data_IF_806930540709
#
_entry.id   IF_806930540709
#
_cell.length_a   1.000
_cell.length_b   1.000
_cell.length_c   1.000
_cell.angle_alpha   90.00
_cell.angle_beta   90.00
_cell.angle_gamma   90.00
#
_symmetry.space_group_name_H-M   'P 1'
#
loop_
_entity.id
_entity.type
_entity.pdbx_description
1 polymer ?
#
# COMPACT_ATOMS: atom_id res chain seq x y z
N UNK A 1 -14.17 22.95 4.10
CA UNK A 1 -14.24 21.61 3.78
C UNK A 1 -13.02 20.88 3.42
N UNK A 2 -11.97 21.74 3.19
CA UNK A 2 -11.13 21.42 2.72
C UNK A 2 -10.40 19.72 3.53
N UNK A 3 -10.52 19.92 4.96
CA UNK A 3 -9.71 19.24 6.09
C UNK A 3 -10.86 17.38 5.87
N UNK A 4 -11.87 17.57 6.00
CA UNK A 4 -12.81 16.58 5.96
C UNK A 4 -12.54 14.93 5.13
N UNK A 5 -12.25 15.34 3.71
CA UNK A 5 -12.20 14.49 2.65
C UNK A 5 -10.92 13.49 3.06
N UNK A 6 -9.61 13.64 3.19
CA UNK A 6 -8.65 13.21 3.13
C UNK A 6 -8.24 12.42 4.46
N UNK A 7 -8.73 12.84 5.50
CA UNK A 7 -8.11 12.26 6.64
C UNK A 7 -8.77 10.95 7.36
N UNK A 8 -9.70 10.34 6.29
CA UNK A 8 -9.84 8.81 6.23
C UNK A 8 -9.32 7.78 5.91
N UNK A 9 -7.87 7.87 5.39
CA UNK A 9 -7.13 7.15 4.69
C UNK A 9 -6.18 6.44 5.66
N UNK A 10 -5.84 6.71 6.83
CA UNK A 10 -4.97 6.19 8.16
C UNK A 10 -5.36 5.15 8.17
N UNK A 11 -5.54 3.51 8.30
CA UNK A 11 -5.97 2.32 8.39
C UNK A 11 -5.74 2.04 9.82
N UNK A 12 -6.13 1.95 11.22
CA UNK A 12 -6.58 1.56 12.25
C UNK A 12 -6.19 0.05 12.30
N UNK A 13 -5.75 -0.32 11.26
CA UNK A 13 -5.38 -1.95 11.37
C UNK A 13 -5.12 -2.62 12.77
N UNK A 14 -5.46 -3.44 13.18
CA UNK A 14 -5.66 -4.09 14.71
C UNK A 14 -5.60 -5.55 13.84
N UNK A 15 -4.76 -6.49 15.29
CA UNK A 15 -4.86 -7.88 15.10
C UNK A 15 -5.85 -8.61 14.61
N UNK A 16 -7.32 -8.08 14.31
CA UNK A 16 -8.72 -8.84 14.24
C UNK A 16 -8.91 -8.37 12.29
N UNK A 17 -8.22 -7.16 12.04
CA UNK A 17 -8.45 -6.52 10.55
C UNK A 17 -7.88 -8.02 9.39
N UNK A 18 -8.86 -7.25 8.59
CA UNK A 18 -9.54 -8.37 7.88
C UNK A 18 -8.38 -8.19 6.38
N UNK A 19 -7.84 -9.22 5.64
CA UNK A 19 -7.34 -8.68 4.33
C UNK A 19 -8.27 -8.20 3.11
N UNK A 20 -9.68 -8.72 3.33
CA UNK A 20 -10.53 -7.60 2.93
C UNK A 20 -11.29 -6.19 2.69
N UNK A 21 -10.35 -5.21 4.15
CA UNK A 21 -9.74 -4.26 4.87
C UNK A 21 -9.19 -3.45 3.90
N UNK A 22 -7.99 -4.34 3.68
CA UNK A 22 -7.00 -3.90 3.05
C UNK A 22 -7.17 -3.71 0.99
N UNK A 23 -7.90 -4.63 0.79
CA UNK A 23 -8.33 -4.66 -0.64
C UNK A 23 -9.64 -3.70 -0.04
N UNK A 24 -10.63 -3.10 0.22
CA UNK A 24 -11.52 -2.04 0.40
C UNK A 24 -10.34 -0.30 0.66
N UNK A 25 -9.17 -0.11 1.40
CA UNK A 25 -8.53 0.38 1.18
C UNK A 25 -8.10 0.92 -0.30
N UNK A 26 -7.03 -0.35 -1.61
CA UNK A 26 -6.95 0.71 -2.22
C UNK A 26 -7.84 0.37 -3.40
N UNK A 27 -9.22 0.00 -3.01
CA UNK A 27 -10.68 0.12 -3.84
C UNK A 27 -11.11 2.15 -4.00
N UNK A 28 -10.68 2.37 -2.42
CA UNK A 28 -10.91 3.90 -1.71
C UNK A 28 -10.20 4.58 -2.30
N UNK A 29 -8.80 4.30 -2.34
CA UNK A 29 -7.53 4.94 -3.12
C UNK A 29 -7.46 5.36 -4.51
N UNK A 30 -8.32 3.89 -5.64
CA UNK A 30 -8.46 4.00 -6.83
C UNK A 30 -9.78 5.33 -7.31
N UNK A 31 -10.74 5.11 -6.32
CA UNK A 31 -11.71 5.96 -6.66
C UNK A 31 -11.39 7.51 -6.07
N UNK A 32 -11.03 7.93 -5.15
CA UNK A 32 -10.72 9.12 -4.80
C UNK A 32 -9.63 9.98 -5.94
N UNK A 33 -8.74 8.89 -5.98
CA UNK A 33 -7.51 9.35 -7.00
C UNK A 33 -8.40 9.41 -9.10
N UNK A 34 -9.37 8.90 -9.58
CA UNK A 34 -9.98 8.38 -10.08
C UNK A 34 -10.82 9.91 -10.34
N UNK A 35 -11.78 10.34 -9.10
CA UNK A 35 -12.29 11.44 -8.68
C UNK A 35 -11.64 12.90 -9.36
N UNK A 36 -10.47 12.92 -8.36
CA UNK A 36 -9.28 13.79 -8.96
C UNK A 36 -9.00 14.27 -10.54
N UNK A 37 -8.56 13.30 -11.00
CA UNK A 37 -8.67 13.16 -12.47
C UNK A 37 -9.51 13.48 -13.56
N UNK A 38 -11.11 12.83 -12.92
CA UNK A 38 -12.24 13.45 -13.73
C UNK A 38 -12.26 15.04 -13.59
N UNK A 39 -12.45 15.75 -12.30
CA UNK A 39 -12.48 17.03 -12.05
C UNK A 39 -11.34 17.67 -12.63
N UNK A 40 -10.22 17.68 -12.32
CA UNK A 40 -9.15 18.25 -13.17
C UNK A 40 -9.69 17.91 -14.35
N UNK A 41 -9.61 16.84 -15.68
CA UNK A 41 -10.18 16.96 -16.85
C UNK A 41 -11.53 17.51 -17.09
N UNK A 42 -12.52 18.25 -16.06
CA UNK A 42 -13.56 18.86 -16.34
C UNK A 42 -13.39 20.44 -16.35
N UNK A 43 -12.01 20.83 -15.49
CA UNK A 43 -11.97 22.05 -15.35
C UNK A 43 -10.88 22.42 -16.39
N UNK A 44 -10.62 21.71 -16.99
CA UNK A 44 -9.71 21.78 -18.40
C UNK A 44 -10.94 22.49 -19.63
N UNK A 45 -11.81 21.31 -19.61
CA UNK A 45 -12.62 21.43 -20.43
C UNK A 45 -13.90 22.74 -20.21
N UNK A 46 -14.06 23.15 -19.47
CA UNK A 46 -14.58 24.57 -19.17
C UNK A 46 -13.61 25.75 -19.07
N UNK A 47 -12.56 25.58 -18.84
CA UNK A 47 -11.55 26.75 -19.10
C UNK A 47 -11.42 26.97 -20.75
N UNK A 48 -11.50 25.66 -21.67
CA UNK A 48 -11.50 25.89 -22.77
C UNK A 48 -12.88 26.66 -23.54
N UNK A 49 -14.24 26.30 -23.01
CA UNK A 49 -15.25 26.59 -23.57
C UNK A 49 -15.50 28.19 -23.18
N UNK A 50 -15.44 29.04 -21.87
CA UNK A 50 -14.79 30.36 -21.51
C UNK A 50 -14.13 30.56 -22.50
N UNK A 51 -13.59 30.25 -23.40
CA UNK A 51 -11.89 30.72 -23.71
C UNK A 51 -10.43 31.74 -23.12
N UNK A 52 -10.90 30.54 -22.41
CA UNK A 52 -9.57 31.20 -20.72
C UNK A 52 -7.95 31.21 -21.89
N UNK A 53 -7.78 32.44 -21.46
CA UNK A 53 -6.36 32.33 -22.61
C UNK A 53 -5.12 31.56 -21.22
N UNK A 54 -5.33 30.81 -20.48
CA UNK A 54 -4.75 29.72 -19.52
C UNK A 54 -4.89 28.52 -19.76
N UNK A 55 -5.79 27.93 -20.53
CA UNK A 55 -6.82 26.83 -20.60
C UNK A 55 -5.44 25.86 -21.07
N UNK A 56 -4.75 26.40 -22.46
CA UNK A 56 -3.60 25.28 -22.59
C UNK A 56 -2.34 24.82 -21.67
N UNK A 57 -2.35 26.03 -21.32
CA UNK A 57 -1.22 25.70 -20.15
C UNK A 57 -1.56 25.05 -18.82
N UNK A 58 -2.92 25.16 -18.43
CA UNK A 58 -3.74 24.24 -17.13
C UNK A 58 -3.91 22.80 -18.09
N UNK A 59 -4.75 22.68 -19.41
CA UNK A 59 -4.07 21.18 -20.16
C UNK A 59 -2.76 20.44 -19.59
N UNK A 60 -1.70 21.42 -20.02
CA UNK A 60 -0.27 20.38 -20.18
C UNK A 60 0.02 20.09 -19.01
N UNK A 61 -0.25 21.04 -18.03
CA UNK A 61 0.14 21.15 -15.94
C UNK A 61 -1.09 19.51 -15.81
N UNK A 62 -2.35 19.91 -16.04
CA UNK A 62 -3.18 18.48 -15.69
C UNK A 62 -2.97 17.28 -16.77
N UNK A 63 -2.37 17.15 -18.22
CA UNK A 63 -1.96 16.01 -18.82
C UNK A 63 -0.97 15.28 -18.04
N UNK A 64 0.08 16.36 -17.66
CA UNK A 64 1.43 15.73 -16.78
C UNK A 64 1.04 15.18 -15.40
N UNK A 65 0.33 15.95 -14.57
CA UNK A 65 0.08 15.09 -13.17
C UNK A 65 -0.98 13.77 -13.23
N UNK A 66 -2.25 13.53 -14.62
CA UNK A 66 -2.68 12.76 -14.98
C UNK A 66 -1.35 11.55 -15.18
N UNK A 67 -1.38 11.59 -16.77
CA UNK A 67 -0.52 10.80 -16.81
C UNK A 67 0.51 9.91 -16.48
N UNK A 68 1.36 11.11 -15.92
CA UNK A 68 2.40 11.01 -15.70
C UNK A 68 2.49 10.40 -14.04
N UNK A 69 1.51 10.37 -13.31
CA UNK A 69 1.11 10.17 -11.57
C UNK A 69 0.04 9.41 -11.42
N UNK A 70 -0.96 10.27 -11.98
CA UNK A 70 -2.34 9.60 -11.60
C UNK A 70 -3.28 8.28 -11.48
N UNK A 71 -3.22 8.10 -13.17
CA UNK A 71 -2.79 6.88 -14.02
C UNK A 71 -2.60 5.23 -13.47
N UNK A 72 -1.14 5.53 -12.98
CA UNK A 72 -0.05 4.65 -12.35
C UNK A 72 -0.79 4.29 -11.11
N UNK A 73 -1.19 5.29 -10.03
CA UNK A 73 -1.56 4.66 -8.92
C UNK A 73 -2.99 4.72 -9.26
N UNK A 74 -4.13 4.97 -10.49
CA UNK A 74 -5.56 4.33 -9.97
C UNK A 74 -5.37 2.68 -10.79
N UNK A 75 -4.54 2.62 -11.59
CA UNK A 75 -4.57 1.16 -11.92
C UNK A 75 -3.64 0.55 -11.21
N UNK A 76 -2.89 0.64 -10.47
CA UNK A 76 -2.00 -0.15 -9.75
C UNK A 76 -3.24 -0.26 -8.64
N UNK A 77 -3.67 0.73 -7.83
CA UNK A 77 -4.26 0.55 -6.84
C UNK A 77 -5.77 -0.45 -7.12
N UNK A 78 -6.40 -0.38 -8.38
CA UNK A 78 -7.53 -1.19 -8.76
C UNK A 78 -6.65 -2.63 -8.56
N UNK A 79 -5.86 -3.01 -9.71
CA UNK A 79 -5.11 -4.37 -9.30
C UNK A 79 -4.95 -5.12 -8.32
N UNK A 80 -4.20 -4.61 -7.34
CA UNK A 80 -4.14 -4.40 -5.61
C UNK A 80 -5.61 -4.69 -5.28
N UNK A 81 -6.35 -4.23 -5.27
CA UNK A 81 -7.69 -4.65 -4.58
C UNK A 81 -8.54 -6.03 -5.11
N UNK A 82 -8.29 -5.85 -6.33
CA UNK A 82 -8.60 -6.82 -7.66
C UNK A 82 -8.41 -8.60 -6.61
N UNK A 83 -6.86 -8.57 -6.86
CA UNK A 83 -6.13 -9.53 -6.25
C UNK A 83 -6.67 -10.00 -4.78
N UNK A 84 -6.50 -8.84 -3.97
CA UNK A 84 -6.90 -9.03 -2.82
C UNK A 84 -8.19 -9.66 -2.78
N UNK A 85 -9.27 -9.19 -3.59
CA UNK A 85 -10.44 -8.58 -2.75
C UNK A 85 -10.71 -7.88 -1.78
N UNK A 86 -12.36 -7.63 -1.69
CA UNK A 86 -13.34 -6.71 -0.85
C UNK A 86 -13.89 -7.41 -0.18
N UNK A 87 -14.15 -8.72 -0.14
CA UNK A 87 -14.55 -9.32 0.71
C UNK A 87 -13.80 -10.73 0.71
N UNK A 88 -14.47 -11.32 1.82
CA UNK A 88 -13.93 -12.43 2.89
C UNK A 88 -13.04 -12.32 4.55
N UNK A 89 -13.15 -13.24 5.73
CA UNK A 89 -13.21 -13.05 6.91
C UNK A 89 -11.28 -13.45 7.20
N UNK A 90 -10.46 -13.90 6.05
CA UNK A 90 -9.03 -14.04 6.56
C UNK A 90 -8.41 -12.86 7.07
N UNK A 91 -7.43 -13.07 8.14
CA UNK A 91 -6.85 -12.18 8.84
C UNK A 91 -6.29 -12.01 8.02
N UNK A 92 -5.32 -10.34 8.32
CA UNK A 92 -3.96 -10.03 7.84
C UNK A 92 -3.10 -11.15 8.11
N UNK A 93 -3.00 -11.39 10.07
CA UNK A 93 -2.12 -12.13 10.27
C UNK A 93 -3.08 -13.93 10.69
N UNK A 94 -3.10 -13.89 9.16
CA UNK A 94 -3.74 -15.45 9.15
C UNK A 94 -2.72 -16.99 9.69
N UNK A 95 -2.60 -16.94 10.36
CA UNK A 95 -2.10 -18.36 10.82
C UNK A 95 -2.52 -19.62 10.91
N UNK A 96 -1.91 -20.76 10.75
CA UNK A 96 -2.42 -22.04 10.17
C UNK A 96 -3.31 -22.83 11.42
N UNK A 97 -4.04 -23.40 11.51
CA UNK A 97 -4.82 -23.55 12.96
C UNK A 97 -3.83 -25.67 13.63
N UNK A 98 -3.98 -25.48 14.08
CA UNK A 98 -4.06 -26.81 15.10
C UNK A 98 -4.38 -28.20 14.44
N UNK A 99 -3.04 -29.07 14.28
CA UNK A 99 -3.23 -29.90 12.95
C UNK A 99 -3.27 -30.00 11.79
N UNK A 100 -2.93 -28.53 10.99
CA UNK A 100 -2.96 -27.83 10.01
C UNK A 100 -1.69 -26.99 9.22
N UNK A 101 -0.63 -26.92 10.25
CA UNK A 101 0.47 -26.11 10.81
C UNK A 101 0.82 -25.56 9.20
N UNK A 102 0.15 -25.70 8.49
CA UNK A 102 1.26 -25.42 6.97
C UNK A 102 0.94 -24.28 6.94
N UNK A 103 1.82 -23.39 6.23
CA UNK A 103 1.59 -21.91 5.29
C UNK A 103 1.30 -22.23 3.79
N UNK A 104 0.46 -21.41 3.57
CA UNK A 104 0.19 -20.88 2.26
C UNK A 104 0.44 -19.24 1.63
N UNK A 105 1.35 -20.09 0.54
CA UNK A 105 1.59 -18.62 -0.21
C UNK A 105 0.11 -17.34 -0.42
N UNK A 106 -0.63 -18.14 -0.70
CA UNK A 106 -1.73 -17.00 -1.47
C UNK A 106 -1.95 -17.64 -2.73
N UNK A 107 -2.74 -16.78 -3.16
CA UNK A 107 -2.71 -16.17 -4.48
C UNK A 107 -2.68 -14.71 -4.86
N UNK A 108 -2.81 -14.10 -6.01
CA UNK A 108 -2.66 -13.04 -6.74
C UNK A 108 -1.31 -12.18 -6.12
N UNK A 109 -0.66 -13.01 -6.20
CA UNK A 109 0.73 -12.16 -5.84
C UNK A 109 1.48 -11.32 -6.71
N UNK A 110 1.25 -12.12 -7.87
CA UNK A 110 2.40 -11.55 -8.98
C UNK A 110 1.26 -9.88 -9.50
N UNK A 111 0.39 -10.02 -9.28
CA UNK A 111 -0.94 -9.04 -9.33
C UNK A 111 -0.75 -7.89 -8.10
N UNK A 112 -0.55 -8.11 -6.91
CA UNK A 112 0.03 -7.58 -5.70
C UNK A 112 0.91 -6.28 -6.03
N UNK A 113 2.30 -7.65 -6.28
CA UNK A 113 3.58 -7.08 -6.73
C UNK A 113 3.40 -6.22 -7.60
N UNK A 114 2.82 -6.32 -8.63
CA UNK A 114 2.28 -5.52 -9.79
C UNK A 114 1.75 -3.98 -9.61
N UNK A 115 1.09 -4.34 -9.00
CA UNK A 115 -0.09 -3.54 -8.43
C UNK A 115 0.57 -2.24 -7.62
N UNK A 116 1.23 -2.86 -6.47
CA UNK A 116 2.25 -1.95 -5.85
C UNK A 116 3.08 -1.33 -6.34
N UNK A 117 3.85 -1.87 -7.50
CA UNK A 117 4.91 -1.61 -8.23
C UNK A 117 4.51 -0.29 -8.97
N UNK A 118 3.30 -0.32 -9.20
CA UNK A 118 3.07 0.89 -9.94
C UNK A 118 2.54 1.85 -9.44
N UNK A 119 2.07 2.04 -8.50
CA UNK A 119 1.97 2.88 -7.10
C UNK A 119 3.17 3.90 -6.66
N UNK A 120 4.41 2.48 -6.43
CA UNK A 120 5.76 3.21 -5.81
C UNK A 120 6.61 3.36 -6.93
N UNK A 121 6.52 3.51 -8.19
CA UNK A 121 7.32 4.08 -9.19
C UNK A 121 7.02 5.98 -8.94
N UNK A 122 5.57 6.41 -8.98
CA UNK A 122 5.41 7.64 -9.16
C UNK A 122 5.02 8.19 -7.61
N UNK A 123 5.29 7.71 -6.52
CA UNK A 123 5.36 8.07 -4.87
C UNK A 123 6.53 7.99 -4.22
N UNK A 124 7.33 6.98 -4.54
CA UNK A 124 8.34 6.94 -3.38
C UNK A 124 9.55 7.13 -4.43
N UNK A 125 9.78 6.97 -5.58
CA UNK A 125 11.47 7.17 -6.20
C UNK A 125 12.38 6.11 -5.85
N UNK A 126 13.17 6.58 -5.12
CA UNK A 126 14.51 6.25 -4.51
C UNK A 126 14.28 6.10 -2.91
N UNK A 127 12.93 6.26 -2.58
CA UNK A 127 12.83 6.27 -0.88
C UNK A 127 12.99 4.71 -0.47
N UNK A 128 13.54 4.35 0.15
CA UNK A 128 13.80 2.77 1.37
C UNK A 128 14.47 1.83 0.49
N UNK A 129 14.94 0.91 0.91
CA UNK A 129 15.81 0.09 0.85
C UNK A 129 14.91 -1.76 0.64
N UNK A 130 14.95 -1.98 -0.54
CA UNK A 130 14.42 -3.67 -0.37
C UNK A 130 15.27 -4.42 0.60
N UNK A 131 16.85 -4.13 0.92
CA UNK A 131 17.32 -4.92 1.87
C UNK A 131 17.95 -4.50 2.77
N UNK A 132 17.25 -3.65 3.46
CA UNK A 132 17.18 -2.72 4.59
C UNK A 132 17.71 -3.30 6.10
N UNK A 133 18.40 -3.29 7.10
CA UNK A 133 18.65 -3.66 8.27
C UNK A 133 19.89 -5.02 8.02
N UNK A 134 19.74 -5.49 9.23
CA UNK A 134 20.69 -6.85 8.61
C UNK A 134 20.48 -8.74 8.77
N UNK A 135 21.06 -8.94 8.20
CA UNK A 135 20.65 -10.83 8.23
C UNK A 135 20.59 -11.12 9.44
N UNK A 136 20.87 -10.83 10.41
CA UNK A 136 20.76 -11.41 12.04
C UNK A 136 19.61 -12.11 12.62
N UNK A 137 19.22 -12.68 12.87
CA UNK A 137 18.17 -13.44 13.82
C UNK A 137 18.15 -13.08 15.12
N UNK A 138 16.57 -12.59 15.81
CA UNK A 138 16.67 -12.56 16.90
C UNK A 138 17.09 -13.17 17.57
N UNK A 139 17.62 -14.29 18.06
CA UNK A 139 18.19 -15.95 18.99
C UNK A 139 19.16 -15.02 19.34
N UNK A 140 20.22 -14.36 18.82
CA UNK A 140 21.82 -14.36 19.52
C UNK A 140 22.17 -12.87 19.03
N UNK A 141 20.99 -12.62 17.91
CA UNK A 141 21.31 -10.83 17.50
C UNK A 141 22.67 -10.40 16.17
N UNK A 142 22.75 -11.60 16.05
CA UNK A 142 24.20 -11.73 14.95
C UNK A 142 24.80 -12.50 14.28
N UNK A 143 23.79 -13.86 14.18
CA UNK A 143 24.11 -15.43 13.00
C UNK A 143 22.86 -14.53 12.30
N UNK A 144 23.23 -14.83 11.19
CA UNK A 144 22.68 -14.33 9.90
C UNK A 144 21.54 -15.66 9.87
N UNK A 145 20.83 -15.35 9.20
CA UNK A 145 19.69 -16.12 8.55
C UNK A 145 19.90 -17.42 7.55
N UNK A 146 19.40 -18.58 7.73
CA UNK A 146 19.92 -19.32 6.99
C UNK A 146 18.54 -20.01 5.88
N UNK A 147 17.99 -19.57 5.14
CA UNK A 147 17.03 -20.17 4.23
C UNK A 147 15.81 -21.18 5.17
N UNK A 148 15.27 -20.02 6.16
CA UNK A 148 14.08 -21.07 7.33
C UNK A 148 15.25 -22.24 8.06
N UNK A 149 16.28 -21.98 8.39
CA UNK A 149 16.85 -22.67 9.76
C UNK A 149 15.86 -22.32 10.84
N UNK A 150 16.17 -23.22 11.91
CA UNK A 150 15.10 -23.29 13.05
C UNK A 150 15.25 -22.14 13.55
N UNK A 151 14.17 -21.60 14.09
CA UNK A 151 13.83 -20.39 14.92
C UNK A 151 13.93 -19.11 14.22
N UNK A 152 14.15 -19.22 12.46
CA UNK A 152 14.01 -18.30 11.64
C UNK A 152 12.95 -17.50 11.54
N UNK A 153 12.52 -16.45 10.94
CA UNK A 153 11.43 -16.08 10.26
C UNK A 153 10.68 -16.77 9.42
N UNK A 154 11.63 -17.29 8.37
CA UNK A 154 11.63 -17.80 6.75
C UNK A 154 11.19 -19.32 7.30
N UNK A 155 10.81 -20.16 8.37
CA UNK A 155 9.75 -20.72 8.91
C UNK A 155 8.40 -20.46 8.66
N UNK A 156 7.72 -19.14 8.87
CA UNK A 156 6.79 -18.59 9.14
C UNK A 156 6.32 -19.37 7.58
N UNK A 157 7.14 -19.25 6.60
CA UNK A 157 6.79 -19.09 5.09
C UNK A 157 6.15 -20.49 4.35
N UNK A 158 7.45 -21.52 5.27
CA UNK A 158 7.06 -22.79 4.88
C UNK A 158 5.89 -23.62 4.84
N UNK A 159 5.79 -24.56 3.65
CA UNK A 159 4.30 -25.71 3.14
C UNK A 159 4.02 -26.66 4.69
N UNK A 160 4.53 -26.87 5.64
CA UNK A 160 4.92 -27.91 6.69
C UNK A 160 4.42 -27.05 7.83
N UNK A 161 4.30 -27.57 8.56
CA UNK A 161 4.07 -27.44 10.35
C UNK A 161 5.61 -27.31 10.86
N UNK A 162 5.24 -26.31 11.89
CA UNK A 162 7.21 -26.21 12.01
C UNK A 162 7.17 -27.37 13.09
N UNK A 163 8.03 -27.98 13.13
CA UNK A 163 8.10 -29.25 14.05
C UNK A 163 8.06 -29.25 15.94
N UNK A 164 8.81 -27.92 16.13
CA UNK A 164 8.63 -27.52 17.41
C UNK A 164 8.11 -26.42 17.81
N UNK A 165 7.64 -25.90 19.38
CA UNK A 165 6.53 -25.09 19.68
C UNK A 165 7.85 -23.69 19.95
N UNK A 166 9.34 -23.73 20.18
CA UNK A 166 10.22 -23.22 20.73
C UNK A 166 10.61 -22.35 19.57
N UNK A 167 11.00 -23.17 18.08
CA UNK A 167 11.36 -23.27 17.39
C UNK A 167 10.14 -21.96 16.77
N UNK A 168 8.88 -22.41 16.49
CA UNK A 168 8.11 -21.00 16.01
C UNK A 168 7.94 -20.08 17.19
N UNK A 169 7.93 -20.06 17.79
CA UNK A 169 8.28 -18.58 18.63
C UNK A 169 9.50 -18.39 18.58
N UNK A 170 10.62 -18.47 18.72
CA UNK A 170 11.75 -17.80 17.93
C UNK A 170 11.12 -17.19 16.95
N UNK A 171 11.01 -18.50 15.53
CA UNK A 171 10.30 -17.83 14.54
C UNK A 171 9.52 -16.75 14.30
N UNK A 172 8.88 -16.62 15.25
CA UNK A 172 7.89 -15.38 15.36
C UNK A 172 8.53 -13.78 15.78
N UNK A 173 9.62 -14.12 16.77
CA UNK A 173 10.22 -13.32 17.24
C UNK A 173 10.94 -12.61 16.25
N UNK A 174 12.06 -13.37 15.81
CA UNK A 174 12.72 -12.95 14.64
C UNK A 174 11.85 -12.07 13.46
N UNK A 175 10.70 -12.96 13.02
CA UNK A 175 10.09 -11.78 12.13
C UNK A 175 9.78 -10.65 12.78
N UNK A 176 9.40 -10.72 13.85
CA UNK A 176 8.82 -9.13 14.62
C UNK A 176 10.32 -8.22 14.76
N UNK A 177 11.22 -8.78 14.75
CA UNK A 177 12.71 -8.18 14.94
C UNK A 177 12.62 -7.76 13.52
N UNK A 178 12.80 -8.30 12.62
CA UNK A 178 12.58 -7.89 11.20
C UNK A 178 11.86 -6.34 10.74
N UNK A 179 10.58 -6.81 11.33
CA UNK A 179 9.47 -5.91 11.12
C UNK A 179 9.73 -5.04 11.69
N UNK A 180 10.47 -4.95 12.80
CA UNK A 180 10.63 -3.92 14.01
C UNK A 180 11.68 -2.59 13.54
N UNK A 181 13.00 -3.74 12.46
CA UNK A 181 14.03 -2.99 12.03
C UNK A 181 13.96 -1.75 11.09
N UNK A 182 12.96 -2.04 10.08
CA UNK A 182 12.45 -1.19 8.76
C UNK A 182 11.45 -0.06 9.40
N UNK A 183 11.32 0.40 8.00
CA UNK A 183 10.67 1.84 7.88
C UNK A 183 9.50 0.87 6.77
N UNK A 184 8.45 2.05 6.29
CA UNK A 184 7.36 1.24 5.21
C UNK A 184 7.45 1.18 4.22
N UNK A 185 8.51 2.13 3.75
CA UNK A 185 9.65 2.24 2.83
C UNK A 185 10.08 1.47 2.16
N UNK A 186 10.69 0.57 2.95
CA UNK A 186 11.97 -0.06 2.99
C UNK A 186 10.65 -1.37 2.68
N UNK A 187 9.36 -1.75 3.47
CA UNK A 187 9.09 -2.87 3.12
C UNK A 187 8.07 -2.87 1.78
N UNK A 188 7.97 -1.73 1.05
CA UNK A 188 7.51 -1.05 0.05
C UNK A 188 8.26 -1.69 -0.98
N UNK A 189 9.41 -1.18 -0.77
CA UNK A 189 10.66 -1.84 -2.14
C UNK A 189 10.69 -3.15 -2.17
N UNK A 190 11.08 -3.95 -0.58
CA UNK A 190 10.88 -5.40 -0.95
C UNK A 190 9.83 -6.13 -1.83
N UNK A 191 8.33 -5.23 -1.19
CA UNK A 191 6.99 -6.00 -2.12
C UNK A 191 7.64 -5.72 -3.22
N UNK A 192 7.98 -4.25 -3.98
CA UNK A 192 8.45 -4.32 -5.76
C UNK A 192 9.30 -5.33 -6.03
N UNK A 193 10.37 -6.08 -5.15
CA UNK A 193 11.24 -6.52 -5.49
C UNK A 193 10.82 -8.14 -5.39
N UNK A 194 9.37 -8.60 -4.78
CA UNK A 194 8.84 -9.50 -4.77
C UNK A 194 9.99 -10.70 -3.73
N UNK A 195 10.25 -10.30 -2.66
CA UNK A 195 10.92 -10.16 -1.56
C UNK A 195 10.37 -11.59 -0.89
N UNK A 196 11.61 -12.64 -0.67
CA UNK A 196 11.31 -14.32 -0.41
C UNK A 196 12.04 -14.16 1.42
N UNK A 197 11.40 -14.55 1.94
CA UNK A 197 11.84 -14.67 3.43
C UNK A 197 12.56 -16.17 3.27
N UNK A 198 12.56 -16.92 2.52
CA UNK A 198 13.13 -18.28 2.45
C UNK A 198 14.77 -18.43 2.20
N UNK A 199 15.53 -17.38 1.63
CA UNK A 199 16.70 -17.11 1.07
C UNK A 199 17.74 -16.93 2.20
N UNK A 200 19.14 -17.49 1.77
CA UNK A 200 20.28 -17.10 2.83
C UNK A 200 20.21 -15.69 2.88
N UNK A 201 20.58 -14.96 4.34
CA UNK A 201 21.07 -14.09 4.57
C UNK A 201 19.79 -13.09 3.97
N UNK A 202 18.69 -13.47 4.38
CA UNK A 202 17.68 -12.54 4.00
C UNK A 202 17.53 -11.61 5.06
N UNK A 203 17.75 -10.13 4.72
CA UNK A 203 17.67 -9.00 5.45
C UNK A 203 16.07 -8.92 6.18
N UNK A 204 16.62 -7.88 7.09
CA UNK A 204 14.97 -7.82 7.91
C UNK A 204 13.75 -6.69 6.90
N UNK A 205 14.31 -6.26 6.01
CA UNK A 205 13.72 -5.96 4.77
C UNK A 205 12.83 -6.45 3.83
N UNK A 206 14.16 -7.88 3.58
CA UNK A 206 13.48 -9.15 2.71
C UNK A 206 12.23 -9.71 3.72
N UNK A 207 12.35 -9.80 4.96
CA UNK A 207 11.35 -10.35 6.01
C UNK A 207 10.34 -9.87 5.63
N UNK A 208 10.52 -8.56 5.99
CA UNK A 208 9.06 -8.13 6.31
C UNK A 208 8.33 -7.56 4.90
N UNK A 209 9.22 -7.49 4.02
CA UNK A 209 8.16 -7.15 2.50
C UNK A 209 8.04 -8.47 2.63
N UNK A 210 8.10 -9.51 2.33
CA UNK A 210 7.61 -10.93 2.59
C UNK A 210 6.30 -11.12 3.45
N UNK A 211 6.67 -10.63 4.68
CA UNK A 211 5.28 -10.68 6.00
C UNK A 211 4.30 -10.06 5.17
N UNK A 212 4.54 -8.67 4.52
CA UNK A 212 3.40 -7.81 4.22
C UNK A 212 2.28 -8.35 2.92
N UNK A 213 3.46 -9.12 2.27
CA UNK A 213 3.41 -9.65 0.88
C UNK A 213 2.27 -10.60 0.88
N UNK A 214 2.37 -11.70 2.16
CA UNK A 214 1.72 -12.76 2.42
C UNK A 214 0.90 -12.43 3.28
N UNK A 215 0.26 -11.20 4.09
CA UNK A 215 -0.67 -10.63 4.97
C UNK A 215 -1.82 -9.93 3.77
N UNK A 216 -1.51 -9.80 2.96
CA UNK A 216 -2.07 -9.08 2.12
C UNK A 216 -2.54 -9.55 0.60
N UNK A 217 -1.81 -11.12 0.59
CA UNK A 217 -2.16 -12.11 -0.41
C UNK A 217 -3.89 -12.88 -0.31
N UNK A 218 -4.23 -13.22 -1.16
CA UNK A 218 -5.57 -14.15 -0.94
C UNK A 218 -5.09 -14.69 -0.61
N UNK A 219 -6.03 -15.82 0.59
CA UNK A 219 -5.37 -17.16 1.15
C UNK A 219 -4.08 -17.00 1.57
N UNK A 220 -3.08 -16.59 1.66
CA UNK A 220 -2.07 -16.53 2.29
C UNK A 220 -2.26 -16.68 3.56
N UNK A 221 -1.28 -17.22 4.36
CA UNK A 221 -1.52 -17.50 5.46
C UNK A 221 0.04 -18.42 6.06
N UNK A 222 0.26 -18.09 7.41
CA UNK A 222 1.86 -18.24 8.00
C UNK A 222 1.76 -19.58 8.82
N UNK A 223 2.54 -20.46 8.50
CA UNK A 223 2.86 -21.99 9.35
C UNK A 223 2.80 -21.73 10.66
N UNK A 224 2.96 -22.46 11.53
CA UNK A 224 2.45 -22.57 12.90
C UNK A 224 2.84 -24.28 13.48
N UNK A 225 2.97 -24.12 14.69
CA UNK A 225 3.30 -25.59 15.16
C UNK A 225 1.94 -26.07 14.79
N UNK A 226 2.46 -27.57 15.31
CA UNK A 226 1.61 -28.75 14.82
C UNK A 226 0.31 -28.59 16.32
N UNK A 227 0.36 -27.72 17.12
CA UNK A 227 -0.55 -27.58 18.42
C UNK A 227 -1.19 -26.06 18.41
N UNK A 228 -0.49 -25.34 17.51
CA UNK A 228 -1.20 -24.01 16.91
C UNK A 228 -1.10 -23.45 18.16
N UNK A 229 0.22 -23.09 18.76
CA UNK A 229 0.54 -22.45 20.04
C UNK A 229 0.25 -20.83 19.78
N UNK A 230 -0.61 -20.71 20.82
CA UNK A 230 -1.63 -19.07 21.00
C UNK A 230 -0.53 -18.06 21.14
N UNK A 231 0.54 -18.10 21.83
CA UNK A 231 2.10 -16.85 21.89
C UNK A 231 2.57 -16.92 20.55
N UNK A 232 2.88 -18.25 19.86
CA UNK A 232 3.14 -17.75 17.98
C UNK A 232 2.30 -17.15 17.25
N UNK A 233 0.87 -17.87 17.36
CA UNK A 233 -0.59 -17.24 16.81
C UNK A 233 -0.51 -15.21 17.04
N UNK A 234 -0.59 -15.00 18.30
CA UNK A 234 -0.47 -13.63 18.57
C UNK A 234 0.77 -12.55 18.17
N UNK A 235 2.24 -13.54 18.16
CA UNK A 235 2.94 -12.54 17.76
C UNK A 235 3.28 -12.55 16.24
N UNK A 236 3.18 -13.55 15.24
CA UNK A 236 2.82 -13.21 13.97
C UNK A 236 1.61 -12.64 13.47
N UNK A 237 0.28 -12.44 13.81
CA UNK A 237 -0.44 -11.94 13.79
C UNK A 237 0.16 -10.34 13.89
N UNK A 238 0.70 -10.50 14.99
CA UNK A 238 1.37 -8.51 15.37
C UNK A 238 2.52 -8.15 14.32
N UNK A 239 3.19 -8.82 13.98
CA UNK A 239 4.52 -8.68 13.09
C UNK A 239 3.44 -8.80 11.89
N UNK A 240 2.50 -8.90 10.96
CA UNK A 240 2.29 -9.08 10.06
C UNK A 240 1.45 -7.84 9.92
N UNK A 241 0.87 -7.44 10.96
CA UNK A 241 0.20 -6.31 10.93
C UNK A 241 0.79 -5.36 11.10
N UNK A 242 1.75 -5.38 11.59
CA UNK A 242 2.47 -4.14 11.98
C UNK A 242 3.41 -3.70 10.55
N UNK A 243 3.77 -4.95 9.62
CA UNK A 243 4.41 -4.68 8.71
C UNK A 243 3.14 -3.94 7.26
N UNK A 244 2.30 -4.62 7.15
CA UNK A 244 1.17 -4.17 6.04
C UNK A 244 1.13 -2.75 7.07
N UNK A 245 0.54 -2.32 8.00
CA UNK A 245 0.31 -0.74 8.71
C UNK A 245 1.76 -0.04 8.34
N UNK A 246 2.80 -0.13 8.26
CA UNK A 246 4.04 0.98 8.46
C UNK A 246 3.91 1.18 6.92
N UNK A 247 3.72 -0.38 5.49
CA UNK A 247 3.69 -0.10 4.78
C UNK A 247 2.46 1.06 4.03
N UNK A 248 1.26 0.68 4.38
CA UNK A 248 0.11 1.36 3.78
C UNK A 248 0.45 2.68 4.19
N UNK A 249 0.59 3.04 5.29
CA UNK A 249 0.49 4.74 6.17
C UNK A 249 1.90 5.52 5.36
N UNK A 250 2.64 4.78 4.88
CA UNK A 250 3.93 5.17 4.05
C UNK A 250 3.41 5.10 2.53
N UNK A 251 2.35 4.63 2.01
CA UNK A 251 1.97 4.84 0.76
C UNK A 251 1.23 5.92 0.94
N UNK A 252 0.36 6.00 1.38
CA UNK A 252 -1.09 7.05 1.90
C UNK A 252 -0.29 8.42 1.72
N UNK A 253 0.49 8.36 2.83
CA UNK A 253 1.44 9.74 2.76
C UNK A 253 1.92 10.53 1.41
N UNK A 254 3.05 8.97 0.90
CA UNK A 254 3.70 9.60 -0.46
C UNK A 254 2.53 9.59 -1.27
N UNK A 255 1.37 8.77 -1.37
CA UNK A 255 0.08 9.44 -2.44
C UNK A 255 -0.25 10.66 -2.61
N UNK A 256 -0.63 11.29 -0.53
CA UNK A 256 -0.58 12.32 -0.79
C UNK A 256 0.29 13.89 -1.33
N UNK A 257 1.37 13.59 -1.16
CA UNK A 257 2.18 14.15 -1.59
C UNK A 257 2.51 14.82 -2.43
N UNK A 258 2.48 13.86 -3.40
CA UNK A 258 2.23 13.63 -4.98
C UNK A 258 1.08 14.53 -5.55
N UNK A 259 -0.26 14.13 -4.96
CA UNK A 259 -1.37 14.56 -5.40
C UNK A 259 -1.35 16.54 -5.05
N UNK A 260 -0.96 16.68 -3.85
CA UNK A 260 -0.68 17.83 -3.68
C UNK A 260 0.27 18.73 -4.37
N UNK A 261 1.33 18.26 -4.70
CA UNK A 261 2.46 18.88 -5.44
C UNK A 261 1.96 19.13 -6.83
N UNK A 262 1.59 17.89 -7.44
CA UNK A 262 0.77 18.16 -9.10
C UNK A 262 -0.27 18.85 -8.66
N UNK A 263 -1.15 19.54 -7.72
CA UNK A 263 -2.35 20.41 -7.89
C UNK A 263 -1.58 21.59 -7.71
N UNK A 264 -0.63 21.61 -7.07
CA UNK A 264 0.05 23.37 -6.96
C UNK A 264 0.51 23.82 -8.28
N UNK A 265 1.48 22.92 -8.94
CA UNK A 265 1.55 22.79 -10.20
C UNK A 265 0.44 23.21 -11.22
N UNK A 266 -0.73 22.55 -10.97
CA UNK A 266 -1.69 23.08 -11.62
C UNK A 266 -2.43 24.54 -11.24
N UNK A 267 -2.35 24.65 -10.04
CA UNK A 267 -2.85 25.93 -9.93
C UNK A 267 -1.89 27.43 -10.15
N UNK A 268 -0.55 27.20 -9.99
CA UNK A 268 0.56 27.97 -10.58
C UNK A 268 0.05 27.82 -12.15
N UNK A 269 -0.25 27.06 -12.80
CA UNK A 269 -0.92 27.35 -14.53
C UNK A 269 -1.76 27.72 -14.92
N UNK A 270 -2.72 28.19 -13.73
CA UNK A 270 -4.39 28.95 -13.96
C UNK A 270 -3.94 29.98 -13.78
N UNK A 271 -2.59 30.37 -13.21
CA UNK A 271 -2.14 32.30 -13.03
C UNK A 271 -3.37 33.25 -12.42
N UNK A 272 -4.38 32.52 -11.69
CA UNK A 272 -5.04 33.18 -11.14
C UNK A 272 -4.56 34.70 -10.53
N UNK A 273 -4.82 35.66 -11.19
CA UNK A 273 -4.64 36.84 -10.49
C UNK A 273 -5.43 37.42 -9.69
N UNK A 274 -5.41 38.12 -8.60
CA UNK A 274 -5.84 38.70 -7.39
C UNK A 274 -6.48 39.79 -8.11
N UNK A 275 -6.39 40.34 -8.99
CA UNK A 275 -6.33 41.89 -9.43
C UNK A 275 -7.34 41.67 -10.86
N UNK A 276 -7.53 40.46 -11.04
CA UNK A 276 -8.27 39.93 -12.61
C UNK A 276 -9.69 40.37 -12.16
N UNK A 277 -10.76 41.22 -12.79
CA UNK A 277 -12.13 41.21 -13.01
C UNK A 277 -12.62 39.47 -12.72
N UNK A 278 -13.30 39.20 -12.22
CA UNK A 278 -14.00 37.80 -12.15
C UNK A 278 -14.75 37.80 -13.59
N UNK A 279 -14.44 36.99 -13.93
CA UNK A 279 -16.18 36.56 -14.84
C UNK A 279 -16.96 36.10 -14.33
N UNK A 280 -17.79 37.22 -14.52
CA UNK A 280 -19.09 36.76 -13.96
C UNK A 280 -19.80 35.99 -15.57
N UNK A 281 -19.89 34.98 -15.75
CA UNK A 281 -20.51 34.15 -16.53
C UNK A 281 -22.17 34.31 -16.19
N UNK A 282 -22.75 35.56 -16.57
CA UNK A 282 -23.98 35.66 -17.19
C UNK A 282 -25.12 35.09 -17.46
N UNK A 283 -25.51 33.55 -17.15
CA UNK A 283 -26.28 32.87 -17.40
C UNK A 283 -27.90 34.25 -17.57
N UNK A 284 -27.70 34.60 -18.21
CA UNK A 284 -29.11 35.63 -18.39
C UNK A 284 -30.17 34.23 -18.67
N UNK A 285 -31.13 34.56 -17.47
CA UNK A 285 -32.30 34.13 -17.64
C UNK A 285 -32.58 34.49 -18.91
N UNK A 286 -33.89 34.00 -19.70
CA UNK A 286 -34.67 34.34 -20.72
C UNK A 286 -35.28 35.80 -20.28
N UNK A 287 -35.11 37.22 -21.00
CA UNK A 287 -35.85 37.94 -21.13
C UNK A 287 -37.98 37.43 -20.98
N UNK A 288 -38.45 37.44 -19.42
CA UNK A 288 -39.68 37.57 -19.93
C UNK A 288 -40.02 38.65 -20.48
N UNK A 289 -40.36 39.35 -21.90
CA UNK A 289 -40.76 39.96 -22.64
C UNK A 289 -42.46 39.80 -22.49
N UNK A 290 -43.52 40.88 -21.55
CA UNK A 290 -44.73 40.87 -21.73
C UNK A 290 -45.31 41.05 -23.28
N UNK A 291 -45.77 39.79 -23.78
CA UNK A 291 -47.02 40.17 -24.52
C UNK A 291 -48.20 39.41 -24.30
#
# INVERSE_FOLDING_TARGET
>A
MKRRILMVMMLGLNVDSKKSDVGKYFKTVAGTVQGIKDGLNKIVAEMKEEKNPNAAGVESAVKTLVEGRLDKIIIGAKEVSEAIGVEGNDLIGNVATAGAGAGVAGTGVDELVRGIKNIVEVVLKDAGKHDAGDANKAEDGSTARTAAGNGEAGKLFGNAAINDANNAKKSAADAAKAVGAVTGADILQAIVKNASATVDNAKDGTIAGAMALRAMAKGGKFANDNAGTAEVTTAVKGAAVSAVTKALDTLTVAIRKIIDAGLKEVKAAMKINANATPVVSDKSAPDAKNQ
#
